data_IF_339538337586
#
_entry.id   IF_339538337586
#
_cell.length_a   1.000
_cell.length_b   1.000
_cell.length_c   1.000
_cell.angle_alpha   90.00
_cell.angle_beta   90.00
_cell.angle_gamma   90.00
#
_symmetry.space_group_name_H-M   'P 1'
#
loop_
_entity.id
_entity.type
_entity.pdbx_description
1 polymer ?
#
# COMPACT_ATOMS: atom_id res chain seq x y z
N UNK A 1 -24.40 -27.53 27.04
CA UNK A 1 -22.73 -27.94 27.16
C UNK A 1 -21.60 -28.13 26.05
N UNK A 2 -20.88 -28.31 26.13
CA UNK A 2 -19.09 -27.61 24.71
C UNK A 2 -19.45 -26.53 24.49
N UNK A 3 -18.57 -25.68 25.95
CA UNK A 3 -17.00 -25.75 25.58
C UNK A 3 -16.02 -25.07 25.24
N UNK A 4 -16.14 -23.67 24.45
CA UNK A 4 -14.82 -23.20 24.57
C UNK A 4 -13.75 -23.82 23.79
N UNK A 5 -13.57 -23.43 22.84
CA UNK A 5 -11.84 -23.41 21.83
C UNK A 5 -11.72 -22.81 21.10
N UNK A 6 -10.83 -21.85 20.53
CA UNK A 6 -10.43 -21.04 19.40
C UNK A 6 -10.86 -19.77 19.21
N UNK A 7 -10.60 -18.76 19.42
CA UNK A 7 -9.43 -17.95 19.38
C UNK A 7 -8.59 -17.98 18.20
N UNK A 8 -8.26 -17.61 17.26
CA UNK A 8 -7.28 -17.23 16.46
C UNK A 8 -7.79 -18.17 15.37
N UNK A 9 -8.60 -17.08 14.45
CA UNK A 9 -9.32 -17.43 12.75
C UNK A 9 -10.12 -16.54 12.41
N UNK A 10 -9.22 -14.78 12.22
CA UNK A 10 -10.08 -14.34 11.33
C UNK A 10 -9.51 -12.91 10.62
N UNK A 11 -8.57 -13.88 10.03
CA UNK A 11 -7.71 -13.07 8.55
C UNK A 11 -8.38 -13.78 7.08
N UNK A 12 -9.72 -13.64 6.99
CA UNK A 12 -10.16 -14.01 6.07
C UNK A 12 -10.54 -13.43 5.25
N UNK A 13 -9.57 -12.25 4.61
CA UNK A 13 -10.15 -11.00 3.35
C UNK A 13 -9.76 -11.05 2.52
N UNK A 14 -10.72 -11.92 1.52
CA UNK A 14 -10.24 -11.03 -0.19
C UNK A 14 -9.46 -11.00 -0.87
N UNK A 15 -8.65 -12.38 -1.17
CA UNK A 15 -7.79 -12.00 -2.73
C UNK A 15 -8.99 -12.43 -3.69
N UNK A 16 -9.60 -11.43 -4.27
CA UNK A 16 -10.30 -11.07 -4.96
C UNK A 16 -10.50 -9.75 -5.60
N UNK A 17 -10.18 -9.49 -6.96
CA UNK A 17 -10.42 -8.15 -7.80
C UNK A 17 -9.16 -7.39 -7.75
N UNK A 18 -8.52 -8.01 -9.40
CA UNK A 18 -8.45 -6.62 -10.55
C UNK A 18 -7.47 -7.09 -11.52
N UNK A 19 -8.11 -7.94 -12.33
CA UNK A 19 -7.47 -7.93 -13.30
C UNK A 19 -7.97 -6.77 -14.60
N UNK A 20 -7.40 -5.67 -13.92
CA UNK A 20 -7.77 -4.07 -14.85
C UNK A 20 -6.86 -3.74 -15.75
N UNK A 21 -6.73 -3.67 -17.10
CA UNK A 21 -6.14 -2.67 -17.50
C UNK A 21 -4.40 -2.40 -17.70
N UNK A 22 -3.95 -2.76 -18.18
CA UNK A 22 -2.14 -2.32 -18.00
C UNK A 22 -2.12 -0.77 -18.49
N UNK A 23 -2.81 0.31 -18.67
CA UNK A 23 -2.23 0.98 -19.71
C UNK A 23 -2.93 2.39 -19.06
N UNK A 24 -3.69 2.24 -17.73
CA UNK A 24 -4.43 3.55 -16.83
C UNK A 24 -3.36 3.55 -15.80
N UNK A 25 -2.60 2.08 -15.15
CA UNK A 25 -2.38 2.28 -13.94
C UNK A 25 -0.73 2.87 -13.65
N UNK A 26 -0.33 3.53 -14.93
CA UNK A 26 0.75 4.14 -14.23
C UNK A 26 0.95 5.84 -13.91
N UNK A 27 -0.65 6.30 -14.81
CA UNK A 27 -1.32 7.64 -14.01
C UNK A 27 -1.71 7.78 -12.44
N UNK A 28 -2.22 6.53 -12.88
CA UNK A 28 -2.83 6.21 -10.77
C UNK A 28 -1.88 5.95 -9.97
N UNK A 29 -0.58 5.25 -10.35
CA UNK A 29 0.47 5.35 -9.43
C UNK A 29 1.06 6.69 -9.21
N UNK A 30 1.07 7.59 -10.34
CA UNK A 30 1.75 8.68 -10.30
C UNK A 30 0.97 9.63 -9.01
N UNK A 31 0.05 9.20 -9.44
CA UNK A 31 -1.31 10.71 -8.38
C UNK A 31 -1.22 9.90 -6.98
N UNK A 32 -0.96 8.40 -6.75
CA UNK A 32 -0.78 8.13 -5.53
C UNK A 32 0.36 8.19 -5.04
N UNK A 33 1.66 7.88 -5.68
CA UNK A 33 3.01 8.49 -5.00
C UNK A 33 3.00 9.79 -4.77
N UNK A 34 1.88 11.06 -5.29
CA UNK A 34 2.30 12.38 -4.52
C UNK A 34 1.21 12.58 -3.76
N UNK A 35 0.18 11.75 -3.52
CA UNK A 35 -0.09 11.69 -2.42
C UNK A 35 0.29 11.50 -1.15
N UNK A 36 1.29 9.86 -1.26
CA UNK A 36 1.71 9.58 -0.46
C UNK A 36 3.03 10.31 0.23
N UNK A 37 3.82 11.03 -0.75
CA UNK A 37 4.86 11.97 -0.43
C UNK A 37 4.32 12.93 0.30
N UNK A 38 3.05 14.01 -0.07
CA UNK A 38 2.50 14.81 0.34
C UNK A 38 2.02 14.65 1.91
N UNK A 39 1.36 13.56 1.96
CA UNK A 39 1.34 12.88 3.69
C UNK A 39 2.02 12.26 4.23
N UNK A 40 3.87 11.94 3.51
CA UNK A 40 4.78 11.53 4.56
C UNK A 40 5.21 13.22 4.92
N UNK A 41 5.09 14.29 4.41
CA UNK A 41 5.49 15.59 4.51
C UNK A 41 4.65 15.73 5.51
N UNK A 42 3.42 15.75 6.23
CA UNK A 42 2.49 15.98 7.19
C UNK A 42 2.07 15.45 8.20
N UNK A 43 2.16 14.22 8.15
CA UNK A 43 2.29 12.97 8.82
C UNK A 43 3.50 12.71 9.93
N UNK A 44 3.23 13.14 11.21
CA UNK A 44 4.51 12.74 12.37
C UNK A 44 4.50 10.88 12.35
N UNK A 45 5.02 10.52 11.69
CA UNK A 45 5.61 8.93 11.31
C UNK A 45 7.13 8.94 12.55
N UNK A 46 7.09 7.88 13.19
CA UNK A 46 7.80 7.08 13.83
C UNK A 46 9.36 6.43 13.20
N UNK A 47 10.25 6.62 13.45
CA UNK A 47 11.69 6.55 12.65
C UNK A 47 11.89 5.08 12.16
N UNK A 48 11.25 4.03 12.10
CA UNK A 48 10.71 2.95 11.42
C UNK A 48 9.74 3.34 10.09
N UNK A 49 8.82 3.67 10.76
CA UNK A 49 7.73 3.96 9.72
C UNK A 49 7.60 4.89 8.53
N UNK A 50 8.64 6.04 8.85
CA UNK A 50 9.59 6.90 7.91
C UNK A 50 10.34 6.30 6.78
N UNK A 51 11.39 4.87 7.56
CA UNK A 51 12.28 4.35 6.84
C UNK A 51 11.45 3.38 5.78
N UNK A 52 10.32 2.73 6.50
CA UNK A 52 9.50 1.34 5.32
C UNK A 52 8.90 2.55 4.65
N UNK A 53 8.11 3.80 4.44
CA UNK A 53 7.25 4.72 3.80
C UNK A 53 8.72 5.05 2.46
N UNK A 54 9.63 5.28 3.18
CA UNK A 54 10.62 5.56 2.10
C UNK A 54 10.75 4.81 1.53
N UNK A 55 11.43 3.60 1.57
CA UNK A 55 11.75 2.33 0.93
C UNK A 55 10.16 1.95 -0.23
N UNK A 56 9.46 1.93 0.57
CA UNK A 56 7.54 1.76 -0.98
C UNK A 56 7.74 3.10 -1.55
N UNK A 57 8.22 4.19 -1.39
CA UNK A 57 8.23 5.12 -2.28
C UNK A 57 9.27 4.79 -3.42
N UNK A 58 10.44 4.35 -2.29
CA UNK A 58 11.65 4.21 -3.85
C UNK A 58 11.33 2.79 -4.40
N UNK A 59 10.53 1.83 -3.93
CA UNK A 59 10.07 0.69 -5.04
C UNK A 59 8.89 0.95 -6.07
N UNK A 60 8.15 1.59 -5.22
CA UNK A 60 7.02 2.59 -6.28
C UNK A 60 7.63 3.10 -7.27
N UNK A 61 8.53 4.01 -7.34
CA UNK A 61 8.99 4.39 -7.90
C UNK A 61 9.94 4.02 -9.33
N UNK A 62 10.63 2.88 -8.39
CA UNK A 62 11.26 1.79 -9.86
C UNK A 62 9.94 0.77 -10.10
N UNK A 63 9.01 0.36 -10.14
CA UNK A 63 7.57 -0.30 -10.49
C UNK A 63 7.02 0.76 -11.62
N UNK A 64 6.71 1.65 -11.45
CA UNK A 64 5.67 3.04 -12.01
C UNK A 64 6.99 3.58 -13.49
N UNK A 65 8.37 3.20 -13.21
CA UNK A 65 9.03 3.33 -13.94
C UNK A 65 9.20 1.97 -14.72
N UNK A 66 9.18 0.88 -14.13
CA UNK A 66 9.51 -0.39 -15.17
C UNK A 66 8.01 -0.80 -15.92
N UNK A 67 6.85 0.45 -15.49
CA UNK A 67 5.31 0.70 -16.14
C UNK A 67 4.63 -1.36 -15.13
N UNK A 68 5.02 -1.52 -14.09
CA UNK A 68 4.14 -2.68 -13.49
C UNK A 68 3.18 -2.01 -12.70
N UNK A 69 1.98 -3.10 -12.55
CA UNK A 69 1.09 -3.20 -11.96
C UNK A 69 1.31 -3.51 -10.39
N UNK A 70 2.32 -3.53 -10.01
CA UNK A 70 2.72 -3.88 -8.61
C UNK A 70 3.16 -2.76 -7.69
N UNK A 71 3.16 -1.53 -8.48
CA UNK A 71 3.04 -0.52 -8.09
C UNK A 71 1.80 0.24 -6.92
N UNK A 72 0.67 -0.13 -7.48
CA UNK A 72 -0.63 0.45 -6.88
C UNK A 72 -0.59 -0.70 -5.43
N UNK A 73 -0.03 -1.70 -5.33
CA UNK A 73 0.33 -3.00 -3.73
C UNK A 73 1.56 -1.88 -2.98
N UNK A 74 2.32 -1.51 -3.70
CA UNK A 74 3.33 -1.15 -2.95
C UNK A 74 2.85 0.55 -2.78
N UNK A 75 2.11 1.32 -3.11
CA UNK A 75 1.59 2.22 -2.64
C UNK A 75 0.18 2.20 -1.58
N UNK A 76 -0.37 1.85 -2.05
CA UNK A 76 -1.50 1.09 -0.51
C UNK A 76 -0.70 0.53 0.52
N UNK A 77 0.03 -0.35 0.54
CA UNK A 77 1.33 -0.55 1.63
C UNK A 77 1.88 0.84 2.36
N UNK A 78 1.97 1.80 1.23
CA UNK A 78 2.60 3.28 2.28
C UNK A 78 1.31 4.22 2.51
N UNK A 79 0.26 4.03 1.88
CA UNK A 79 -0.98 4.79 2.53
C UNK A 79 -1.63 4.14 3.59
N UNK A 80 -1.29 2.88 4.08
CA UNK A 80 -2.30 2.65 5.26
C UNK A 80 -1.19 2.80 6.85
N UNK A 81 -0.05 3.19 6.09
CA UNK A 81 1.32 3.56 7.20
C UNK A 81 1.17 4.96 7.40
N UNK A 82 0.72 5.43 6.07
CA UNK A 82 0.06 6.83 6.57
C UNK A 82 -1.10 7.33 7.07
N UNK A 83 -1.74 6.16 7.28
CA UNK A 83 -3.46 6.35 7.57
C UNK A 83 -4.00 7.43 6.48
N UNK A 84 -3.80 6.92 4.90
CA UNK A 84 -4.26 7.79 3.65
C UNK A 84 -5.54 7.04 3.72
N UNK A 85 -7.35 7.42 3.63
CA UNK A 85 -8.11 6.78 3.25
C UNK A 85 -8.34 6.91 1.57
#
# INVERSE_FOLDING_TARGET
MIKRFLFAASLAVIAALVLGSPVMAAADCAKDMKAVDGAAKKVKLSKEDAAKVKDLQKKARAEIKAKKKECEATLAEAKKILKLK
#
